data_IF_673003668319
#
_entry.id   IF_673003668319
#
_cell.length_a   1.000
_cell.length_b   1.000
_cell.length_c   1.000
_cell.angle_alpha   90.00
_cell.angle_beta   90.00
_cell.angle_gamma   90.00
#
_symmetry.space_group_name_H-M   'P 1'
#
loop_
_entity.id
_entity.type
_entity.pdbx_description
1 polymer ?
#
# COMPACT_ATOMS: atom_id res chain seq x y z
N UNK A 1 -1.74 -0.83 22.26
CA UNK A 1 -2.39 -1.35 20.97
C UNK A 1 -2.00 -2.10 19.92
N UNK A 2 -2.46 -3.15 19.41
CA UNK A 2 -1.48 -4.19 18.37
C UNK A 2 -1.14 -3.83 17.15
N UNK A 3 -0.58 -4.84 16.03
CA UNK A 3 -0.07 -4.48 14.92
C UNK A 3 -1.34 -3.98 14.27
N UNK A 4 -1.74 -4.76 14.24
CA UNK A 4 -3.15 -4.18 13.29
C UNK A 4 -4.09 -3.24 13.67
N UNK A 5 -4.57 -2.88 14.79
CA UNK A 5 -5.50 -1.62 15.27
C UNK A 5 -4.92 -0.92 15.03
N UNK A 6 -3.21 -0.65 15.35
CA UNK A 6 -2.68 0.44 15.43
C UNK A 6 -2.65 1.02 13.84
N UNK A 7 -1.90 0.13 12.73
CA UNK A 7 -2.65 0.46 11.63
C UNK A 7 -3.97 0.93 11.02
N UNK A 8 -5.23 0.45 11.70
CA UNK A 8 -6.33 1.06 11.46
C UNK A 8 -6.32 2.57 12.29
N UNK A 9 -5.94 2.74 13.25
CA UNK A 9 -5.60 4.26 13.89
C UNK A 9 -5.07 5.14 12.91
N UNK A 10 -4.00 4.83 12.22
CA UNK A 10 -3.45 5.95 11.64
C UNK A 10 -4.25 5.70 10.25
N UNK A 11 -4.92 4.89 9.93
CA UNK A 11 -5.89 5.21 8.51
C UNK A 11 -6.85 6.20 8.83
N UNK A 12 -7.28 6.01 10.32
CA UNK A 12 -8.59 7.01 10.81
C UNK A 12 -8.00 8.52 10.99
N UNK A 13 -6.85 7.96 10.99
CA UNK A 13 -6.00 9.44 11.36
C UNK A 13 -5.58 10.41 9.44
N UNK A 14 -5.58 9.68 8.89
CA UNK A 14 -5.48 10.23 7.54
C UNK A 14 -6.51 10.61 7.02
N UNK A 15 -7.72 9.80 7.36
CA UNK A 15 -9.13 10.10 6.69
C UNK A 15 -9.28 11.34 7.33
N UNK A 16 -8.92 11.94 8.65
CA UNK A 16 -8.91 13.20 9.28
C UNK A 16 -7.90 14.24 8.53
N UNK A 17 -6.90 14.14 7.87
CA UNK A 17 -6.06 15.17 7.26
C UNK A 17 -5.14 15.25 8.27
N UNK A 18 -5.01 14.28 9.60
CA UNK A 18 -3.90 15.02 10.36
C UNK A 18 -2.50 14.40 10.46
N UNK A 19 -2.10 14.18 9.61
CA UNK A 19 -0.81 14.11 8.74
C UNK A 19 -0.75 13.33 7.65
N UNK A 20 0.40 13.00 7.35
CA UNK A 20 1.27 11.98 5.84
C UNK A 20 1.28 10.59 6.49
N UNK A 21 0.98 9.43 5.99
CA UNK A 21 1.56 8.18 6.18
C UNK A 21 2.75 8.21 6.74
N UNK A 22 3.78 9.25 6.18
CA UNK A 22 5.67 8.84 6.45
C UNK A 22 5.04 9.49 7.93
N UNK A 23 5.02 10.72 8.16
CA UNK A 23 4.84 11.27 9.27
C UNK A 23 4.68 10.25 10.58
N UNK A 24 3.53 9.23 10.30
CA UNK A 24 2.59 8.53 11.13
C UNK A 24 3.20 7.78 11.16
N UNK A 25 4.33 7.01 10.40
CA UNK A 25 5.48 5.84 11.06
C UNK A 25 6.37 6.46 10.66
N UNK A 26 7.18 6.28 9.61
CA UNK A 26 8.91 6.45 9.29
C UNK A 26 9.01 7.51 10.27
N UNK A 27 8.39 8.80 10.81
CA UNK A 27 8.34 10.05 11.68
C UNK A 27 8.12 9.48 12.81
N UNK A 28 7.77 8.65 12.87
CA UNK A 28 6.66 8.41 14.31
C UNK A 28 7.92 7.93 15.48
N UNK A 29 8.15 8.52 16.31
CA UNK A 29 9.32 8.69 17.46
C UNK A 29 8.50 7.35 18.28
N UNK A 30 7.13 7.00 18.55
CA UNK A 30 6.63 6.54 19.95
C UNK A 30 6.48 4.86 18.67
N UNK A 31 6.62 4.47 17.55
CA UNK A 31 6.96 3.26 16.81
C UNK A 31 8.26 3.01 16.73
N UNK A 32 8.12 1.27 17.37
CA UNK A 32 9.89 0.85 17.16
C UNK A 32 10.38 0.95 15.92
N UNK A 33 11.79 0.82 15.69
CA UNK A 33 12.35 0.91 14.28
C UNK A 33 12.13 -0.57 13.23
N UNK A 34 11.98 -1.22 13.93
CA UNK A 34 11.73 -2.53 12.86
C UNK A 34 10.05 -2.63 12.27
N UNK A 35 8.94 -2.01 13.24
CA UNK A 35 7.60 -1.45 12.78
C UNK A 35 7.73 -0.50 12.19
N UNK A 36 8.62 0.51 12.17
CA UNK A 36 7.98 1.70 11.40
C UNK A 36 8.14 1.74 9.77
N UNK A 37 9.47 0.59 9.30
CA UNK A 37 9.12 0.22 7.92
C UNK A 37 7.71 -0.86 7.14
N UNK A 38 7.40 -1.79 7.97
CA UNK A 38 6.63 -2.75 8.27
C UNK A 38 5.00 -1.91 7.99
N UNK A 39 4.99 -1.00 8.85
CA UNK A 39 3.67 -0.18 8.87
C UNK A 39 3.27 0.54 8.03
N UNK A 40 4.50 1.53 7.59
CA UNK A 40 4.40 2.20 6.28
C UNK A 40 4.22 1.27 5.28
N UNK A 41 5.13 0.37 4.64
CA UNK A 41 4.90 -0.42 3.16
C UNK A 41 3.19 -1.42 3.56
N UNK A 42 2.61 -1.51 4.66
CA UNK A 42 1.55 -1.83 4.93
C UNK A 42 0.15 -1.14 4.67
N UNK A 43 0.47 0.29 5.19
CA UNK A 43 -0.63 1.62 4.82
C UNK A 43 -0.55 2.03 3.25
N UNK A 44 0.73 2.00 2.63
CA UNK A 44 0.94 2.18 1.67
C UNK A 44 0.50 1.40 0.43
N UNK A 45 0.22 -0.14 0.52
CA UNK A 45 -0.19 -0.92 -0.21
C UNK A 45 -1.63 -1.00 0.18
N UNK A 46 -2.18 -1.44 1.62
CA UNK A 46 -3.53 -1.05 1.56
C UNK A 46 -3.80 0.25 1.08
N UNK A 47 -3.81 1.32 0.81
CA UNK A 47 -4.71 2.18 0.43
C UNK A 47 -4.61 2.43 -0.92
N UNK A 48 -3.38 2.16 -1.95
CA UNK A 48 -3.41 1.59 -3.14
C UNK A 48 -4.45 0.87 -3.96
N UNK A 49 -4.67 -0.04 -2.94
CA UNK A 49 -6.22 -1.22 -3.47
C UNK A 49 -7.07 -0.90 -2.51
N UNK A 50 -7.15 0.42 -1.71
CA UNK A 50 -8.83 0.35 -1.18
C UNK A 50 -9.94 0.39 -2.01
N UNK A 51 -10.02 1.20 -2.86
CA UNK A 51 -11.32 0.61 -3.51
C UNK A 51 -11.67 -0.66 -3.64
N UNK A 52 -10.89 -1.53 -4.16
CA UNK A 52 -11.02 -2.83 -4.41
C UNK A 52 -10.97 -3.62 -3.09
N UNK A 53 -10.21 -3.47 -2.19
CA UNK A 53 -10.55 -4.27 -1.15
C UNK A 53 -11.77 -3.95 0.08
N UNK A 54 -12.00 -2.35 -0.35
CA UNK A 54 -14.15 -2.50 0.48
C UNK A 54 -14.97 -2.52 -0.41
N UNK A 55 -14.92 -3.04 -1.74
CA UNK A 55 -15.75 -3.80 -2.47
C UNK A 55 -16.09 -5.45 -2.04
N UNK A 56 -14.77 -6.33 -2.27
CA UNK A 56 -14.42 -6.97 -1.66
C UNK A 56 -15.11 -7.60 -0.22
N UNK A 57 -14.68 -6.94 1.21
CA UNK A 57 -15.15 -6.78 1.86
C UNK A 57 -16.46 -6.84 2.28
N UNK A 58 -17.31 -6.18 1.75
CA UNK A 58 -18.94 -5.55 1.74
C UNK A 58 -19.27 -6.62 1.26
N UNK A 59 -18.99 -7.14 -0.24
CA UNK A 59 -19.43 -8.50 -0.56
C UNK A 59 -19.08 -9.38 -0.02
N UNK A 60 -18.12 -10.07 0.62
CA UNK A 60 -17.96 -10.83 1.55
C UNK A 60 -18.93 -10.97 2.94
N UNK A 61 -19.38 -9.74 3.18
CA UNK A 61 -20.28 -9.63 4.53
C UNK A 61 -18.92 -9.84 6.02
N UNK A 62 -17.99 -9.11 5.90
CA UNK A 62 -16.80 -9.46 6.76
C UNK A 62 -17.22 -8.82 8.27
N UNK A 63 -17.69 -7.52 7.35
CA UNK A 63 -17.66 -6.61 9.10
C UNK A 63 -18.96 -7.12 9.75
N UNK A 64 -19.78 -7.95 9.82
CA UNK A 64 -21.07 -8.52 9.67
C UNK A 64 -20.78 -9.58 10.61
N UNK A 65 -20.06 -10.69 9.74
CA UNK A 65 -20.09 -11.56 10.64
C UNK A 65 -18.88 -11.66 11.55
N UNK A 66 -17.71 -10.59 12.06
CA UNK A 66 -16.74 -10.89 12.73
C UNK A 66 -17.15 -9.60 13.57
N UNK A 67 -18.12 -8.74 13.39
CA UNK A 67 -18.31 -7.54 14.28
C UNK A 67 -16.38 -6.62 14.28
N UNK A 68 -15.92 -6.09 13.13
CA UNK A 68 -14.73 -5.85 13.13
C UNK A 68 -15.28 -4.42 12.36
N UNK A 69 -14.19 -3.36 12.89
CA UNK A 69 -14.52 -1.79 12.27
C UNK A 69 -13.95 -1.88 10.75
N UNK A 70 -14.26 -1.28 9.99
CA UNK A 70 -13.92 -0.87 8.68
C UNK A 70 -12.51 -1.22 8.12
N UNK A 71 -11.45 -0.15 9.14
CA UNK A 71 -10.11 -0.16 8.88
C UNK A 71 -9.40 -1.02 8.98
N UNK A 72 -9.76 -1.81 10.17
CA UNK A 72 -8.93 -3.22 10.78
C UNK A 72 -9.03 -3.87 9.37
N UNK A 73 -10.47 -4.20 8.93
CA UNK A 73 -10.63 -4.86 7.95
C UNK A 73 -10.18 -5.14 6.55
N UNK A 74 -9.72 -3.90 6.46
CA UNK A 74 -9.12 -3.17 4.84
C UNK A 74 -7.63 -3.41 4.96
N UNK A 75 -7.09 -3.11 6.23
CA UNK A 75 -5.45 -3.57 6.57
C UNK A 75 -5.40 -5.36 6.37
N UNK A 76 -6.17 -5.89 7.18
CA UNK A 76 -6.16 -7.50 7.16
C UNK A 76 -6.29 -7.87 5.87
N UNK A 77 -7.60 -7.64 5.64
CA UNK A 77 -7.68 -8.06 4.34
C UNK A 77 -6.99 -7.76 3.13
N UNK A 78 -5.96 -6.85 2.79
CA UNK A 78 -4.64 -6.76 2.48
C UNK A 78 -3.60 -7.67 2.48
N UNK A 79 -3.12 -7.85 4.19
CA UNK A 79 -2.33 -8.44 4.43
C UNK A 79 -2.59 -9.75 3.86
N UNK A 80 -4.02 -10.18 4.20
CA UNK A 80 -4.20 -11.97 4.05
C UNK A 80 -4.25 -12.15 1.98
N UNK A 81 -4.30 -11.34 1.64
CA UNK A 81 -4.79 -11.45 0.23
C UNK A 81 -3.80 -11.31 -0.93
N UNK A 82 -2.80 -10.28 -0.27
CA UNK A 82 -2.05 -9.32 -1.07
C UNK A 82 -0.47 -9.92 -0.82
N UNK A 83 -0.24 -10.52 0.49
CA UNK A 83 1.04 -10.42 0.88
C UNK A 83 1.24 -11.82 1.01
N UNK A 84 2.69 -11.89 0.08
CA UNK A 84 3.39 -13.42 0.47
C UNK A 84 3.42 -14.03 1.84
N UNK A 85 2.55 -15.18 1.76
CA UNK A 85 2.84 -15.71 3.08
C UNK A 85 1.16 -15.01 4.03
N UNK A 86 0.53 -14.70 3.52
CA UNK A 86 -0.28 -13.85 4.02
C UNK A 86 -0.48 -13.02 5.28
N UNK A 87 -1.05 -13.09 6.44
CA UNK A 87 -0.81 -12.26 7.60
C UNK A 87 0.53 -12.55 8.29
N UNK A 88 1.59 -11.46 7.87
CA UNK A 88 2.61 -11.62 8.73
C UNK A 88 2.92 -11.09 10.07
N UNK A 89 1.74 -10.45 10.81
CA UNK A 89 2.10 -10.22 11.94
C UNK A 89 1.06 -11.11 13.07
N UNK A 90 1.27 -12.15 12.47
CA UNK A 90 0.26 -13.40 13.26
C UNK A 90 0.67 -13.51 15.18
N UNK A 91 1.73 -13.07 15.74
CA UNK A 91 2.59 -12.90 17.01
C UNK A 91 1.39 -11.98 18.23
N UNK A 92 0.59 -10.69 16.85
CA UNK A 92 0.51 -9.69 17.59
C UNK A 92 -1.35 -10.05 18.13
N UNK A 93 -2.51 -10.54 17.37
CA UNK A 93 -3.40 -10.56 17.64
C UNK A 93 -3.42 -12.05 17.22
N UNK A 94 -3.63 -13.70 17.85
CA UNK A 94 -4.04 -14.64 17.58
C UNK A 94 -5.42 -14.69 17.47
N UNK A 95 -6.33 -14.46 18.07
CA UNK A 95 -7.72 -14.52 17.79
C UNK A 95 -7.97 -13.60 16.54
N UNK A 96 -8.10 -12.38 16.35
CA UNK A 96 -8.49 -11.27 15.09
C UNK A 96 -8.00 -12.00 13.89
N UNK A 97 -6.67 -12.98 14.41
CA UNK A 97 -5.76 -12.82 12.86
C UNK A 97 -6.40 -14.51 12.42
N UNK A 98 -6.85 -15.29 13.49
CA UNK A 98 -7.84 -16.61 13.53
C UNK A 98 -9.14 -16.87 12.78
N UNK A 99 -9.82 -15.93 13.18
CA UNK A 99 -10.94 -14.95 12.64
C UNK A 99 -10.94 -14.85 11.09
N UNK A 100 -10.10 -13.71 10.63
CA UNK A 100 -10.04 -13.53 9.56
C UNK A 100 -9.33 -14.36 8.38
N UNK A 101 -8.92 -15.85 8.82
CA UNK A 101 -8.06 -16.84 8.11
C UNK A 101 -9.39 -17.67 7.89
N UNK A 102 -10.39 -17.48 8.50
CA UNK A 102 -11.91 -18.60 8.48
C UNK A 102 -12.51 -18.19 6.93
N UNK A 103 -12.36 -17.00 6.85
CA UNK A 103 -12.96 -16.38 5.84
C UNK A 103 -12.01 -16.10 4.32
N UNK A 104 -10.60 -16.80 4.42
CA UNK A 104 -10.03 -16.60 3.45
C UNK A 104 -10.51 -16.68 1.91
N UNK A 105 -11.13 -18.11 2.44
CA UNK A 105 -11.95 -18.65 0.73
C UNK A 105 -12.58 -18.19 0.54
N UNK A 106 -13.78 -16.98 0.78
CA UNK A 106 -14.97 -16.65 1.01
C UNK A 106 -13.84 -15.06 0.18
N UNK A 107 -13.00 -14.29 0.68
CA UNK A 107 -12.78 -13.20 0.43
C UNK A 107 -11.86 -13.50 -0.74
N UNK A 108 -10.82 -14.60 -0.61
CA UNK A 108 -10.13 -14.83 -2.31
C UNK A 108 -11.50 -15.62 -3.37
N UNK A 109 -12.56 -15.57 -3.43
CA UNK A 109 -13.94 -15.59 -4.42
C UNK A 109 -14.00 -14.59 -4.50
N UNK A 110 -14.30 -13.55 -3.84
CA UNK A 110 -15.08 -12.53 -3.88
C UNK A 110 -13.87 -11.55 -5.22
N UNK A 111 -12.60 -11.24 -4.48
CA UNK A 111 -11.58 -10.77 -5.24
C UNK A 111 -11.43 -11.29 -6.59
N UNK A 112 -11.14 -12.87 -6.51
CA UNK A 112 -11.70 -13.22 -7.98
C UNK A 112 -12.61 -12.58 -9.05
N UNK A 113 -13.97 -12.49 -8.32
CA UNK A 113 -14.86 -12.02 -9.07
C UNK A 113 -14.71 -10.87 -9.12
N UNK A 114 -13.97 -9.82 -8.70
CA UNK A 114 -13.78 -8.24 -8.74
C UNK A 114 -12.84 -8.23 -10.04
N UNK A 115 -11.99 -9.23 -10.13
CA UNK A 115 -10.79 -9.35 -11.08
C UNK A 115 -11.49 -9.25 -12.05
N UNK A 116 -12.39 -10.51 -12.53
CA UNK A 116 -13.05 -11.09 -13.60
C UNK A 116 -14.30 -9.77 -14.31
N UNK A 117 -15.07 -8.77 -13.39
CA UNK A 117 -15.84 -8.50 -13.71
C UNK A 117 -14.91 -7.04 -14.62
N UNK A 118 -13.63 -6.74 -13.59
CA UNK A 118 -12.42 -5.36 -14.11
C UNK A 118 -11.98 -5.75 -15.43
N UNK A 119 -11.73 -7.05 -15.50
CA UNK A 119 -10.61 -7.46 -16.28
C UNK A 119 -9.32 -7.59 -16.27
N UNK A 120 -8.89 -7.65 -15.06
CA UNK A 120 -8.07 -7.55 -14.33
C UNK A 120 -7.33 -9.05 -14.66
N UNK A 121 -5.98 -8.96 -14.86
CA UNK A 121 -5.33 -10.20 -14.67
C UNK A 121 -4.22 -10.18 -13.42
N UNK A 122 -4.46 -9.30 -12.83
CA UNK A 122 -2.95 -9.39 -11.41
C UNK A 122 -3.90 -8.29 -10.57
N UNK A 123 -2.85 -8.12 -8.95
CA UNK A 123 -3.67 -7.42 -8.54
C UNK A 123 -3.43 -5.89 -8.72
N UNK A 124 -2.22 -5.97 -9.13
CA UNK A 124 -1.57 -4.44 -9.71
C UNK A 124 -2.63 -3.44 -10.83
N UNK A 125 -3.21 -4.50 -11.33
CA UNK A 125 -4.15 -4.24 -11.95
C UNK A 125 -5.89 -3.47 -11.58
N UNK A 126 -6.01 -3.80 -10.35
CA UNK A 126 -6.48 -3.47 -9.31
C UNK A 126 -6.57 -1.82 -8.75
N UNK A 127 -5.22 -1.33 -8.76
CA UNK A 127 -4.88 0.10 -8.52
C UNK A 127 -5.14 0.68 -9.54
N UNK A 128 -6.01 2.31 -9.14
CA UNK A 128 -6.43 3.03 -9.88
C UNK A 128 -5.61 3.24 -10.94
N UNK A 129 -6.09 3.98 -11.90
CA UNK A 129 -4.96 4.28 -13.17
C UNK A 129 -4.13 5.84 -12.48
N UNK A 130 -4.80 6.53 -12.00
CA UNK A 130 -4.26 7.65 -11.83
C UNK A 130 -2.69 7.38 -10.18
N UNK A 131 -3.08 6.58 -9.73
CA UNK A 131 -1.93 5.80 -8.83
C UNK A 131 -0.92 4.82 -9.58
N UNK A 132 -1.19 4.21 -10.63
CA UNK A 132 -0.15 3.10 -11.58
C UNK A 132 0.93 4.37 -11.84
N UNK A 133 0.17 5.81 -12.68
CA UNK A 133 0.83 6.52 -13.33
C UNK A 133 1.50 7.59 -12.20
N UNK A 134 0.91 7.27 -11.22
CA UNK A 134 1.83 8.22 -9.94
C UNK A 134 2.96 7.20 -9.51
N UNK A 135 3.16 6.31 -9.92
CA UNK A 135 4.10 5.03 -9.54
C UNK A 135 5.11 5.26 -10.44
N UNK A 136 5.07 6.07 -11.20
CA UNK A 136 6.26 6.59 -12.71
C UNK A 136 7.64 6.03 -12.01
N UNK A 137 8.45 5.21 -12.27
CA UNK A 137 9.42 4.31 -11.55
C UNK A 137 10.56 5.33 -11.67
N UNK A 138 10.72 6.86 -11.99
CA UNK A 138 11.89 7.51 -12.52
C UNK A 138 11.82 8.42 -11.30
N UNK A 139 13.31 8.81 -10.91
CA UNK A 139 13.57 9.36 -9.48
C UNK A 139 13.46 10.72 -10.40
N UNK A 140 13.21 11.97 -10.08
CA UNK A 140 13.09 13.63 -10.23
C UNK A 140 14.66 13.64 -9.64
N UNK A 141 15.42 14.71 -10.51
CA UNK A 141 16.60 15.32 -9.58
C UNK A 141 16.41 16.68 -9.99
N UNK A 142 16.94 17.30 -9.34
CA UNK A 142 16.91 19.17 -9.32
C UNK A 142 18.44 19.84 -9.08
N UNK A 143 18.75 19.47 -10.33
CA UNK A 143 20.56 20.48 -10.42
C UNK A 143 20.22 21.75 -9.90
N UNK A 144 21.20 21.96 -8.78
CA UNK A 144 21.45 23.63 -8.63
C UNK A 144 22.60 24.08 -9.81
N UNK A 145 21.80 24.86 -10.19
CA UNK A 145 22.81 25.52 -11.78
C UNK A 145 23.66 26.62 -10.79
N UNK A 146 23.96 26.81 -9.81
CA UNK A 146 24.89 27.87 -9.23
C UNK A 146 26.13 26.74 -8.84
N UNK A 147 26.03 25.80 -8.81
CA UNK A 147 27.65 24.74 -8.48
C UNK A 147 27.66 23.89 -9.40
N UNK A 148 26.48 23.28 -10.80
CA UNK A 148 27.26 22.59 -11.64
C UNK A 148 26.31 22.75 -12.83
N UNK A 149 26.77 22.28 -13.91
CA UNK A 149 25.27 21.69 -15.24
C UNK A 149 24.45 20.96 -15.37
N UNK A 150 23.28 20.92 -15.60
CA UNK A 150 22.88 19.81 -15.98
C UNK A 150 23.57 18.71 -16.60
N UNK A 151 24.09 18.88 -18.12
CA UNK A 151 25.24 18.31 -18.67
C UNK A 151 26.35 17.18 -18.20
N UNK A 152 26.61 17.73 -16.66
CA UNK A 152 27.61 17.30 -15.83
C UNK A 152 27.01 16.41 -15.15
N UNK A 153 26.07 16.64 -14.57
CA UNK A 153 24.95 15.94 -13.55
C UNK A 153 24.98 14.39 -14.71
N UNK A 154 24.28 15.00 -15.56
CA UNK A 154 23.60 13.38 -16.33
C UNK A 154 24.71 12.52 -16.73
N UNK A 155 26.17 13.27 -17.13
CA UNK A 155 27.39 12.03 -17.27
C UNK A 155 27.85 11.61 -16.08
N UNK A 156 27.37 12.25 -14.36
CA UNK A 156 28.08 11.36 -13.46
C UNK A 156 26.95 10.23 -13.38
N UNK A 157 25.45 10.95 -13.70
CA UNK A 157 24.41 9.74 -13.22
C UNK A 157 24.37 8.37 -14.14
N UNK A 158 25.10 9.15 -15.89
CA UNK A 158 25.42 7.86 -16.74
C UNK A 158 26.52 6.92 -16.23
N UNK A 159 27.69 7.62 -15.66
CA UNK A 159 29.03 6.66 -15.58
C UNK A 159 28.48 5.58 -14.35
N UNK A 160 27.42 6.37 -13.52
CA UNK A 160 26.54 5.19 -12.54
C UNK A 160 25.94 4.49 -12.98
N UNK A 161 25.87 4.40 -14.23
CA UNK A 161 24.51 3.21 -14.66
C UNK A 161 23.04 3.79 -14.87
N UNK A 162 22.89 4.98 -14.01
CA UNK A 162 21.58 5.98 -14.72
C UNK A 162 21.43 6.22 -16.29
N UNK A 163 20.00 5.78 -16.47
CA UNK A 163 19.88 6.26 -17.85
C UNK A 163 18.88 7.93 -17.55
N UNK A 164 18.99 8.67 -17.94
CA UNK A 164 18.18 9.74 -18.52
C UNK A 164 16.85 9.75 -19.19
N UNK A 165 15.47 9.66 -18.78
CA UNK A 165 14.63 9.35 -19.97
C UNK A 165 13.63 10.50 -19.97
N UNK A 166 13.82 11.03 -21.22
CA UNK A 166 12.64 11.87 -21.47
C UNK A 166 11.51 11.51 -21.46
N UNK A 167 10.89 12.44 -20.62
CA UNK A 167 9.10 12.24 -20.60
C UNK A 167 8.32 12.80 -21.47
N UNK A 168 9.03 13.63 -22.58
CA UNK A 168 8.24 14.43 -23.74
C UNK A 168 7.85 13.36 -24.37
N UNK A 169 8.67 12.09 -24.66
CA UNK A 169 8.61 11.33 -25.69
C UNK A 169 7.90 9.56 -25.33
N UNK A 170 7.21 9.82 -24.03
CA UNK A 170 6.81 9.08 -23.36
C UNK A 170 4.98 8.70 -23.44
N UNK A 171 4.70 10.04 -24.29
CA UNK A 171 3.24 10.02 -24.75
C UNK A 171 2.91 9.45 -26.08
N UNK A 172 3.03 8.68 -26.27
CA UNK A 172 2.76 7.55 -27.43
C UNK A 172 2.27 6.56 -27.77
#
# INVERSE_FOLDING_TARGET
MLFYERAADILGRLERRQGSVKSMTVGNHYLKPEEKRKMYALLCETLKHASALSIVIERSGLLQAENIEARLALVLTHDLLFTRGGLQHTGADPKLNLAIRKHKSRLASELERLKAELGAQSNADLVPAHLRDAASTFRYVRVNLLVTSVDAIVKAFQDDRYRLVDLSQAEG
#
